data_IF_132969883101
#
_entry.id   IF_132969883101
#
_cell.length_a   1.000
_cell.length_b   1.000
_cell.length_c   1.000
_cell.angle_alpha   90.00
_cell.angle_beta   90.00
_cell.angle_gamma   90.00
#
_symmetry.space_group_name_H-M   'P 1'
#
loop_
_entity.id
_entity.type
_entity.pdbx_description
1 polymer ?
#
# COMPACT_ATOMS: atom_id res chain seq x y z
N UNK A 1 -1.33 6.61 23.16
CA UNK A 1 -1.47 7.04 21.56
C UNK A 1 -0.68 6.10 20.29
N UNK A 2 -0.95 5.62 19.42
CA UNK A 2 -0.30 4.94 18.22
C UNK A 2 -0.72 5.38 17.44
N UNK A 3 0.37 5.42 16.38
CA UNK A 3 0.61 5.58 14.69
C UNK A 3 0.75 4.78 13.90
N UNK A 4 0.56 4.99 12.79
CA UNK A 4 0.03 3.92 11.34
C UNK A 4 1.16 4.93 10.08
N UNK A 5 1.71 4.11 9.94
CA UNK A 5 2.96 4.34 8.75
C UNK A 5 2.15 3.44 7.50
N UNK A 6 2.04 4.61 6.32
CA UNK A 6 1.19 3.99 5.27
C UNK A 6 2.49 4.60 4.40
N UNK A 7 2.56 3.19 3.54
CA UNK A 7 3.28 3.20 2.30
C UNK A 7 2.56 2.85 0.63
N UNK A 8 2.85 3.83 0.01
CA UNK A 8 2.63 3.32 -1.35
C UNK A 8 4.26 3.05 -2.10
N UNK A 9 3.79 1.73 -2.56
CA UNK A 9 4.91 1.22 -3.38
C UNK A 9 4.74 0.84 -4.74
N UNK A 10 5.90 1.50 -5.87
CA UNK A 10 5.36 0.79 -6.99
C UNK A 10 5.82 -0.40 -7.85
N UNK A 11 5.11 -1.16 -8.62
CA UNK A 11 5.19 -2.73 -8.47
C UNK A 11 6.37 -3.37 -9.23
N UNK A 12 7.01 -2.38 -9.95
CA UNK A 12 8.37 -2.99 -11.11
C UNK A 12 9.74 -3.29 -10.20
N UNK A 13 9.87 -2.25 -9.31
CA UNK A 13 10.59 -2.24 -8.83
C UNK A 13 10.85 -2.34 -7.12
N UNK A 14 9.68 -2.16 -6.85
CA UNK A 14 9.10 -2.27 -5.19
C UNK A 14 9.26 -1.07 -4.29
N UNK A 15 9.72 -0.10 -5.00
CA UNK A 15 10.69 1.51 -4.59
C UNK A 15 9.25 1.57 -3.97
N UNK A 16 9.13 2.29 -2.75
CA UNK A 16 8.51 3.54 -2.50
C UNK A 16 8.36 4.61 -3.08
N UNK A 17 7.04 4.85 -3.75
CA UNK A 17 6.73 6.02 -4.20
C UNK A 17 6.55 6.92 -3.36
N UNK A 18 5.75 6.82 -2.43
CA UNK A 18 5.17 7.83 -1.16
C UNK A 18 4.57 7.16 0.00
N UNK A 19 5.10 8.12 1.19
CA UNK A 19 4.45 7.60 2.50
C UNK A 19 3.77 8.69 3.17
N UNK A 20 3.03 8.28 4.42
CA UNK A 20 2.41 9.25 5.44
C UNK A 20 2.71 8.59 6.19
N UNK A 21 2.43 9.28 7.32
CA UNK A 21 2.18 8.95 9.18
C UNK A 21 1.01 9.66 9.47
N UNK A 22 -0.25 8.56 9.84
CA UNK A 22 -1.31 8.89 10.64
C UNK A 22 -1.50 8.47 11.84
N UNK A 23 -2.49 9.09 13.27
CA UNK A 23 -2.74 8.14 14.16
C UNK A 23 -3.58 7.33 13.62
N UNK A 24 -3.48 5.98 14.69
CA UNK A 24 -4.15 4.97 13.92
C UNK A 24 -5.40 5.36 14.72
N UNK A 25 -6.48 4.78 13.26
CA UNK A 25 -7.90 4.70 13.40
C UNK A 25 -8.10 3.57 12.95
N UNK A 26 -10.06 3.37 12.69
CA UNK A 26 -9.76 1.99 11.94
C UNK A 26 -10.53 1.81 10.62
N UNK A 27 -10.41 3.70 10.22
CA UNK A 27 -10.27 3.57 8.73
C UNK A 27 -9.05 4.23 8.10
N UNK A 28 -7.67 4.53 9.38
CA UNK A 28 -6.11 5.36 8.25
C UNK A 28 -5.52 4.77 7.29
N UNK A 29 -5.69 3.16 7.03
CA UNK A 29 -4.93 2.92 6.37
C UNK A 29 -5.99 3.07 4.99
N UNK A 30 -7.14 3.17 4.72
CA UNK A 30 -8.01 3.54 3.66
C UNK A 30 -8.25 4.51 2.99
N UNK A 31 -8.04 5.67 4.34
CA UNK A 31 -7.80 7.51 4.07
C UNK A 31 -6.78 7.62 3.51
N UNK A 32 -5.53 7.53 4.24
CA UNK A 32 -4.26 7.12 3.58
C UNK A 32 -4.22 6.88 2.59
N UNK A 33 -4.53 5.50 1.88
CA UNK A 33 -4.15 5.45 0.88
C UNK A 33 -4.76 6.03 -0.55
N UNK A 34 -5.99 6.45 -0.25
CA UNK A 34 -6.78 7.47 -1.04
C UNK A 34 -5.87 9.08 -1.43
N UNK A 35 -5.21 9.30 -0.10
CA UNK A 35 -4.46 10.50 -0.15
C UNK A 35 -3.33 10.51 -0.66
N UNK A 36 -2.37 9.12 -0.41
CA UNK A 36 -1.66 8.93 -1.15
C UNK A 36 -1.17 8.88 -2.88
N UNK A 37 -2.62 8.16 -3.37
CA UNK A 37 -3.16 7.97 -4.33
C UNK A 37 -3.35 9.43 -5.23
N UNK A 38 -3.97 10.32 -4.51
CA UNK A 38 -4.21 11.70 -4.83
C UNK A 38 -3.32 13.10 -4.78
N UNK A 39 -1.73 12.34 -4.25
CA UNK A 39 -0.61 13.04 -4.45
C UNK A 39 -0.28 12.22 -5.73
N UNK A 40 -0.25 11.67 -6.46
CA UNK A 40 0.16 11.45 -7.75
C UNK A 40 0.15 12.20 -8.78
N UNK A 41 1.26 11.97 -10.10
CA UNK A 41 0.80 12.96 -10.87
C UNK A 41 0.26 12.12 -11.98
N UNK A 42 -1.00 13.26 -11.85
CA UNK A 42 -2.16 13.31 -13.01
C UNK A 42 -1.71 12.89 -14.48
N UNK A 43 -2.38 11.91 -15.03
CA UNK A 43 -2.14 11.53 -16.94
C UNK A 43 -1.77 10.10 -16.71
N UNK A 44 -1.43 9.28 -15.82
CA UNK A 44 -1.24 7.76 -16.41
C UNK A 44 -2.54 6.86 -15.21
N UNK A 45 -2.84 6.25 -16.17
CA UNK A 45 -4.08 4.99 -15.58
C UNK A 45 -3.07 4.19 -14.51
N UNK A 46 -3.32 4.26 -13.63
CA UNK A 46 -2.85 3.46 -12.14
C UNK A 46 -3.84 2.43 -11.94
N UNK A 47 -3.17 1.23 -11.50
CA UNK A 47 -3.61 0.02 -11.07
C UNK A 47 -3.07 0.02 -9.29
N UNK A 48 -4.32 0.11 -8.09
CA UNK A 48 -4.00 -0.01 -7.08
C UNK A 48 -4.08 -1.22 -6.51
N UNK A 49 -2.72 -2.15 -6.03
CA UNK A 49 -2.91 -3.40 -5.52
C UNK A 49 -2.95 -3.00 -3.91
N UNK A 50 -3.72 -3.94 -3.25
CA UNK A 50 -4.04 -3.63 -1.93
C UNK A 50 -4.75 -5.10 -1.04
N UNK A 51 -4.84 -5.37 0.02
CA UNK A 51 -5.10 -6.39 0.65
C UNK A 51 -6.12 -6.79 0.69
N UNK A 52 -7.01 -7.73 1.37
CA UNK A 52 -8.47 -8.23 1.44
C UNK A 52 -9.38 -6.87 2.44
N UNK A 53 -8.44 -6.32 2.96
CA UNK A 53 -9.40 -5.54 4.01
C UNK A 53 -9.64 -4.36 3.70
N UNK A 54 -9.04 -4.06 2.42
CA UNK A 54 -9.47 -2.98 1.63
C UNK A 54 -10.58 -3.25 0.42
N UNK A 55 -11.24 -4.53 0.72
CA UNK A 55 -12.23 -4.96 -0.29
C UNK A 55 -13.88 -4.21 0.52
N UNK A 56 -13.79 -3.17 0.59
CA UNK A 56 -14.76 -2.20 0.79
C UNK A 56 -15.31 -1.38 -0.35
N UNK A 57 -16.78 -1.46 -0.34
CA UNK A 57 -17.55 -0.76 -1.79
C UNK A 57 -17.20 0.65 -1.53
N UNK A 58 -17.07 1.25 -0.83
CA UNK A 58 -16.93 3.21 -0.17
C UNK A 58 -15.48 3.02 -1.04
N UNK A 59 -14.55 1.87 -0.54
CA UNK A 59 -13.14 2.23 -1.11
C UNK A 59 -12.81 2.13 -2.88
N UNK A 60 -13.65 1.38 -2.75
CA UNK A 60 -13.80 0.93 -4.17
C UNK A 60 -13.85 1.87 -5.20
N UNK A 61 -15.03 2.72 -4.94
CA UNK A 61 -15.79 3.23 -5.85
C UNK A 61 -15.37 4.76 -5.67
N UNK A 62 -14.90 5.13 -4.19
CA UNK A 62 -13.59 6.18 -4.51
C UNK A 62 -12.47 6.27 -5.25
N UNK A 63 -11.73 4.82 -5.84
CA UNK A 63 -10.79 4.63 -6.79
C UNK A 63 -11.23 5.00 -8.17
N UNK A 64 -12.13 4.01 -8.11
CA UNK A 64 -13.10 4.46 -9.59
C UNK A 64 -13.16 5.45 -9.77
N UNK A 65 -13.92 6.31 -8.66
CA UNK A 65 -14.20 7.81 -9.70
C UNK A 65 -12.91 8.63 -9.72
N UNK A 66 -11.56 8.29 -9.17
CA UNK A 66 -10.61 8.97 -9.32
C UNK A 66 -9.52 8.17 -10.77
N UNK A 67 -10.13 7.49 -11.28
CA UNK A 67 -9.73 6.50 -12.53
C UNK A 67 -8.48 6.00 -11.73
N UNK A 68 -8.49 5.02 -11.07
CA UNK A 68 -7.74 4.01 -10.57
C UNK A 68 -8.39 2.66 -10.47
N UNK A 69 -7.55 1.70 -11.28
CA UNK A 69 -8.22 0.28 -11.00
C UNK A 69 -7.82 -0.60 -10.06
N UNK A 70 -8.38 -0.60 -9.12
CA UNK A 70 -8.64 -1.35 -8.02
C UNK A 70 -8.26 -2.83 -8.24
N UNK A 71 -6.86 -3.22 -7.77
CA UNK A 71 -6.19 -4.63 -7.51
C UNK A 71 -6.42 -5.04 -6.15
N UNK A 72 -7.62 -4.54 -5.41
CA UNK A 72 -7.70 -5.38 -4.61
C UNK A 72 -7.55 -6.78 -4.48
N UNK A 73 -7.23 -7.27 -3.45
CA UNK A 73 -7.52 -8.75 -3.14
C UNK A 73 -9.16 -8.55 -2.81
N UNK A 74 -9.86 -10.10 -2.85
CA UNK A 74 -11.03 -10.23 -2.83
C UNK A 74 -11.55 -10.83 -1.26
N UNK A 75 -12.38 -10.62 -0.39
CA UNK A 75 -12.70 -10.82 0.97
C UNK A 75 -13.70 -11.54 0.49
N UNK A 76 -13.36 -12.88 0.45
CA UNK A 76 -14.33 -14.19 0.02
C UNK A 76 -14.53 -14.61 1.45
N UNK A 77 -14.69 -13.99 2.70
CA UNK A 77 -15.16 -14.85 3.96
C UNK A 77 -16.59 -14.87 3.87
N UNK A 78 -17.34 -16.13 4.01
CA UNK A 78 -18.20 -16.24 4.49
C UNK A 78 -18.74 -16.18 5.64
N UNK A 79 -20.27 -15.05 5.50
CA UNK A 79 -21.02 -15.02 7.01
C UNK A 79 -21.57 -16.60 8.01
N UNK A 80 -21.68 -15.91 8.75
CA UNK A 80 -22.21 -17.20 9.87
C UNK A 80 -23.51 -17.87 9.08
N UNK A 81 -24.20 -17.06 8.23
CA UNK A 81 -25.76 -17.33 7.59
C UNK A 81 -25.27 -18.46 6.52
N UNK A 82 -24.24 -18.62 6.23
CA UNK A 82 -23.65 -19.38 4.61
C UNK A 82 -23.86 -18.08 3.70
N UNK A 83 -24.04 -16.75 3.45
CA UNK A 83 -23.73 -15.72 2.67
C UNK A 83 -22.29 -15.26 2.85
N UNK A 84 -21.64 -15.34 1.40
CA UNK A 84 -20.52 -14.90 0.67
C UNK A 84 -20.95 -13.19 1.08
N UNK A 85 -19.60 -12.68 1.68
CA UNK A 85 -19.44 -11.46 1.43
C UNK A 85 -19.48 -10.59 0.25
N UNK A 86 -20.09 -9.52 -0.05
CA UNK A 86 -20.14 -8.81 -1.29
C UNK A 86 -18.70 -8.31 -1.54
N UNK A 87 -18.21 -8.13 -2.71
CA UNK A 87 -16.98 -7.96 -2.87
C UNK A 87 -17.08 -6.12 -3.62
N UNK A 88 -16.40 -5.59 -3.69
CA UNK A 88 -16.44 -4.44 -4.55
C UNK A 88 -15.58 -4.32 -5.82
N UNK A 89 -14.74 -5.22 -5.83
CA UNK A 89 -13.87 -6.07 -7.26
C UNK A 89 -14.94 -6.59 -8.04
N UNK A 90 -15.25 -6.33 -9.48
CA UNK A 90 -15.83 -7.00 -10.19
C UNK A 90 -14.91 -8.20 -11.18
N UNK A 91 -15.78 -9.24 -11.32
CA UNK A 91 -14.80 -10.22 -12.42
C UNK A 91 -13.89 -9.60 -13.53
N UNK A 92 -14.59 -8.47 -13.83
CA UNK A 92 -13.70 -7.88 -15.33
C UNK A 92 -12.50 -7.68 -15.10
N UNK A 93 -12.20 -6.82 -13.98
CA UNK A 93 -10.53 -6.32 -12.88
C UNK A 93 -10.03 -8.15 -13.00
N UNK A 94 -10.40 -8.83 -12.23
CA UNK A 94 -9.88 -10.04 -12.00
C UNK A 94 -9.37 -11.12 -13.08
N UNK A 95 -10.11 -10.97 -13.72
CA UNK A 95 -9.84 -11.68 -15.65
C UNK A 95 -8.20 -10.90 -15.89
N UNK A 96 -7.53 -10.17 -15.53
CA UNK A 96 -6.80 -9.21 -16.34
C UNK A 96 -5.58 -10.03 -15.74
N UNK A 97 -4.32 -10.57 -16.68
CA UNK A 97 -2.76 -11.18 -16.20
C UNK A 97 -2.09 -9.77 -15.13
N UNK A 98 -2.83 -8.70 -15.45
CA UNK A 98 -2.53 -7.45 -14.43
C UNK A 98 -2.54 -7.26 -13.06
N UNK A 99 -4.11 -8.01 -12.84
CA UNK A 99 -4.57 -8.35 -11.52
C UNK A 99 -3.77 -9.44 -10.90
N UNK A 100 -3.71 -10.41 -11.43
CA UNK A 100 -2.82 -12.36 -10.97
C UNK A 100 -1.20 -11.51 -10.72
N UNK A 101 -0.59 -10.14 -11.76
CA UNK A 101 0.87 -9.68 -11.18
C UNK A 101 0.46 -8.88 -9.65
N UNK A 102 -0.24 -7.98 -9.75
CA UNK A 102 -0.33 -7.27 -8.58
C UNK A 102 -0.43 -8.05 -7.30
N UNK A 103 -1.44 -8.91 -7.36
CA UNK A 103 -1.51 -10.19 -6.31
C UNK A 103 -0.20 -10.87 -5.24
N UNK A 104 1.27 -10.92 -6.80
CA UNK A 104 1.61 -11.41 -6.31
C UNK A 104 3.12 -10.45 -5.49
N UNK A 105 3.11 -9.11 -6.54
CA UNK A 105 3.76 -8.29 -6.39
C UNK A 105 3.69 -7.69 -4.85
N UNK A 106 1.85 -7.38 -4.58
CA UNK A 106 1.81 -6.76 -3.35
C UNK A 106 2.58 -7.08 -2.59
N UNK A 107 2.65 -8.14 -1.87
CA UNK A 107 3.29 -8.93 -1.02
C UNK A 107 4.33 -8.40 -0.62
N UNK A 108 5.28 -7.83 -1.62
CA UNK A 108 6.73 -7.05 -1.17
C UNK A 108 6.86 -5.59 -0.33
N UNK A 109 5.41 -5.13 -0.01
CA UNK A 109 4.90 -4.13 0.93
C UNK A 109 5.78 -4.21 1.88
N UNK A 110 5.64 -5.97 2.07
CA UNK A 110 5.91 -5.99 3.79
C UNK A 110 7.38 -6.31 3.63
N UNK A 111 8.28 -6.14 2.91
CA UNK A 111 9.67 -6.44 2.99
C UNK A 111 10.21 -4.93 3.38
N UNK A 112 9.37 -3.77 3.11
CA UNK A 112 9.86 -2.52 3.38
C UNK A 112 9.00 -2.69 4.56
N UNK A 113 8.01 -3.15 5.31
CA UNK A 113 7.79 -2.43 6.78
C UNK A 113 8.40 -3.50 7.66
N UNK A 114 9.27 -4.69 7.39
CA UNK A 114 10.11 -5.88 7.69
C UNK A 114 11.47 -5.29 7.79
N UNK A 115 12.12 -4.91 6.75
CA UNK A 115 12.73 -3.63 6.95
C UNK A 115 13.18 -2.82 8.11
N UNK A 116 12.29 -2.23 7.89
CA UNK A 116 11.61 -0.58 8.82
C UNK A 116 11.58 -0.87 9.96
N UNK A 117 10.73 -1.63 10.69
CA UNK A 117 10.94 -2.41 12.11
C UNK A 117 12.04 -2.95 12.84
N UNK A 118 12.85 -3.76 11.73
CA UNK A 118 14.25 -4.55 12.13
C UNK A 118 15.10 -3.78 11.61
N UNK A 119 15.39 -3.32 10.97
CA UNK A 119 17.05 -2.58 10.57
C UNK A 119 16.85 -1.41 10.57
N UNK A 120 15.53 -0.86 10.50
CA UNK A 120 15.94 0.99 10.75
C UNK A 120 15.18 1.51 12.32
N UNK A 121 15.18 0.39 13.28
CA UNK A 121 15.03 0.43 14.66
C UNK A 121 13.32 1.29 14.58
N UNK A 122 12.08 0.72 14.04
CA UNK A 122 10.85 1.79 14.53
C UNK A 122 10.06 0.32 14.79
N UNK A 123 10.42 -0.54 15.25
CA UNK A 123 9.61 -1.61 15.83
C UNK A 123 8.83 -0.76 17.03
N UNK A 124 9.27 0.13 17.81
CA UNK A 124 8.79 0.93 18.61
C UNK A 124 9.38 2.55 18.26
N UNK A 125 8.64 3.17 18.24
CA UNK A 125 9.06 4.67 18.00
C UNK A 125 9.33 5.43 19.99
N UNK A 126 10.62 5.70 19.94
CA UNK A 126 11.28 6.44 20.90
C UNK A 126 10.78 8.09 20.89
N UNK A 127 9.95 8.88 20.20
CA UNK A 127 9.19 10.21 19.70
C UNK A 127 8.12 10.41 20.29
N UNK A 128 7.68 11.27 20.57
CA UNK A 128 6.04 11.98 21.14
C UNK A 128 5.99 13.32 19.45
N UNK A 129 4.76 12.81 19.32
CA UNK A 129 3.98 13.81 18.52
C UNK A 129 4.40 13.31 17.32
N UNK A 130 3.36 13.44 16.18
CA UNK A 130 3.13 12.85 14.70
C UNK A 130 4.23 13.82 13.93
N UNK A 131 4.64 14.57 13.91
CA UNK A 131 5.72 15.48 13.21
C UNK A 131 7.56 14.66 13.30
N UNK A 132 7.70 14.24 14.52
CA UNK A 132 9.22 13.79 14.69
C UNK A 132 8.70 12.01 14.41
N UNK A 133 7.71 11.83 14.53
CA UNK A 133 7.79 10.55 14.61
C UNK A 133 7.51 10.58 12.84
N UNK A 134 6.98 10.96 11.91
CA UNK A 134 6.80 11.12 10.66
C UNK A 134 8.00 11.02 10.00
N UNK A 135 8.82 12.21 10.05
CA UNK A 135 10.21 12.91 10.25
C UNK A 135 10.98 10.81 9.93
N UNK A 136 10.94 10.17 11.18
CA UNK A 136 12.08 9.29 11.67
C UNK A 136 11.10 8.11 10.12
N UNK A 137 9.98 8.20 10.05
CA UNK A 137 9.17 7.10 9.38
C UNK A 137 10.01 7.71 7.64
N UNK A 138 9.95 8.89 7.48
CA UNK A 138 10.08 9.22 6.00
C UNK A 138 11.68 8.97 5.80
N UNK A 139 12.27 9.03 6.86
CA UNK A 139 14.15 9.02 6.94
C UNK A 139 14.20 7.46 6.36
N UNK A 140 13.47 6.72 7.20
CA UNK A 140 13.89 5.15 7.02
C UNK A 140 13.02 4.78 5.73
N UNK A 141 11.85 5.39 5.23
CA UNK A 141 11.46 4.78 3.74
C UNK A 141 12.59 5.49 2.85
N UNK A 142 13.19 6.87 3.07
CA UNK A 142 14.15 7.28 2.00
C UNK A 142 15.45 5.86 2.56
N UNK A 143 15.47 5.68 3.62
CA UNK A 143 17.25 4.76 3.44
C UNK A 143 16.75 3.14 2.78
N UNK A 144 15.87 3.00 3.09
CA UNK A 144 15.31 1.99 2.56
C UNK A 144 15.35 1.95 1.05
N UNK A 145 14.82 2.83 0.21
CA UNK A 145 14.79 2.99 -1.14
C UNK A 145 16.62 2.78 -1.76
N UNK A 146 17.39 3.60 -0.73
CA UNK A 146 18.74 4.14 -1.19
C UNK A 146 19.39 2.38 -0.86
N UNK A 147 19.33 1.42 0.14
CA UNK A 147 19.60 -0.03 0.11
C UNK A 147 19.26 -0.37 -1.20
N UNK A 148 18.00 -0.57 -2.13
CA UNK A 148 17.67 -1.40 -2.44
C UNK A 148 18.25 -0.99 -4.30
N UNK A 149 18.67 0.15 -4.73
CA UNK A 149 19.01 1.01 -5.62
C UNK A 149 19.85 -0.36 -6.35
N UNK A 150 20.86 -0.68 -5.58
CA UNK A 150 21.99 -1.28 -6.14
C UNK A 150 22.19 -2.55 -6.67
N UNK A 151 21.18 -3.29 -6.18
CA UNK A 151 20.71 -4.46 -6.27
C UNK A 151 19.45 -4.76 -7.68
N UNK A 152 18.95 -3.43 -7.60
CA UNK A 152 18.31 -2.81 -8.92
C UNK A 152 19.04 -2.78 -10.09
N UNK A 153 20.40 -1.84 -9.57
CA UNK A 153 20.93 -1.15 -10.88
C UNK A 153 21.58 -2.56 -11.47
N UNK A 154 22.09 -3.69 -10.52
CA UNK A 154 22.79 -4.71 -10.76
C UNK A 154 22.23 -5.69 -11.60
N UNK A 155 20.99 -5.88 -11.40
CA UNK A 155 19.72 -6.57 -12.09
C UNK A 155 19.18 -5.67 -13.46
N UNK A 156 19.80 -4.60 -14.18
CA UNK A 156 19.27 -3.71 -15.25
C UNK A 156 20.26 -4.26 -16.24
N UNK A 157 19.56 -4.27 -17.85
CA UNK A 157 20.11 -4.91 -18.71
C UNK A 157 21.08 -3.74 -19.14
N UNK A 158 21.85 -3.84 -19.81
CA UNK A 158 23.39 -2.98 -20.17
C UNK A 158 22.64 -2.48 -21.29
#
# INVERSE_FOLDING_TARGET
>A
MAYAGHVLMENRNGLVARSCLTHATATAERDAALILVDQMAPGWRITLGADKGYDVASFIAALRARRVTPHVAVDGRVSKLGKRRGSGVDGGTMRHAGYAASQRVRKRIEEVFGWIKGSAGLRQTKHRGRNRVGWQFDLAITAYNLIRLPSLLAAAPA
#
